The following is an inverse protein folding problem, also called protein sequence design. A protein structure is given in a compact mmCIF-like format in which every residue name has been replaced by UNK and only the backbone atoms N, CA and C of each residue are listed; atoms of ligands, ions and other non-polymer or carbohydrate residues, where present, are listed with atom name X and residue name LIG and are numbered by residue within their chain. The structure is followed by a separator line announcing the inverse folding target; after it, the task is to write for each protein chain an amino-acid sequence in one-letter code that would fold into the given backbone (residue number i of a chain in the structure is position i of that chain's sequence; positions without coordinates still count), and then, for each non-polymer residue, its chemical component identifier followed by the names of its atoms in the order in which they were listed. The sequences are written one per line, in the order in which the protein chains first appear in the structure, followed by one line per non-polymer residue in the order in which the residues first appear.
data_IF_984097466266
#
_entry.id   IF_984097466266
#
_cell.length_a   1.000
_cell.length_b   1.000
_cell.length_c   1.000
_cell.angle_alpha   90.00
_cell.angle_beta   90.00
_cell.angle_gamma   90.00
#
_symmetry.space_group_name_H-M   'P 1'
#
loop_
_entity.id
_entity.type
_entity.pdbx_description
1 polymer ?
#
# COMPACT_ATOMS: atom_id res chain seq x y z
N UNK A 1 38.27 -12.27 -4.29
CA UNK A 1 37.14 -11.94 -4.91
C UNK A 1 35.65 -11.83 -4.64
N UNK A 2 34.71 -10.76 -4.61
CA UNK A 2 33.53 -10.91 -3.92
C UNK A 2 32.46 -10.83 -5.46
N UNK A 3 32.11 -12.64 -5.60
CA UNK A 3 31.60 -12.76 -6.38
C UNK A 3 29.85 -13.05 -6.04
N UNK A 4 29.07 -11.67 -6.82
CA UNK A 4 27.58 -12.17 -6.12
C UNK A 4 26.89 -12.81 -7.74
N UNK A 5 26.25 -13.66 -6.79
CA UNK A 5 25.28 -14.60 -7.73
C UNK A 5 24.34 -14.01 -7.85
N UNK A 6 22.94 -13.70 -8.97
CA UNK A 6 22.04 -12.88 -9.97
C UNK A 6 21.26 -14.22 -10.46
N UNK A 7 21.47 -15.60 -10.38
CA UNK A 7 20.66 -16.10 -11.28
C UNK A 7 19.27 -15.98 -11.33
N UNK A 8 18.82 -15.83 -9.92
CA UNK A 8 17.31 -15.67 -9.49
C UNK A 8 16.62 -14.51 -9.60
N UNK A 9 17.38 -13.58 -10.33
CA UNK A 9 17.30 -12.37 -10.23
C UNK A 9 16.79 -11.95 -11.64
N UNK A 10 15.42 -10.91 -11.68
CA UNK A 10 15.71 -9.96 -12.99
C UNK A 10 16.93 -9.43 -12.86
N UNK A 11 17.67 -9.18 -13.97
CA UNK A 11 18.46 -8.37 -14.15
C UNK A 11 18.27 -7.05 -14.82
N UNK A 12 17.27 -6.49 -14.83
CA UNK A 12 16.58 -4.81 -15.25
C UNK A 12 16.35 -4.47 -13.64
N UNK A 13 15.55 -5.39 -12.57
CA UNK A 13 15.93 -5.16 -11.39
C UNK A 13 17.28 -4.89 -10.40
N UNK A 14 17.97 -6.02 -11.04
CA UNK A 14 19.61 -5.47 -10.77
C UNK A 14 20.13 -4.49 -11.31
N UNK A 15 20.20 -4.25 -12.37
CA UNK A 15 20.89 -2.87 -12.98
C UNK A 15 20.12 -1.52 -12.02
N UNK A 16 18.82 -1.70 -11.79
CA UNK A 16 18.03 -0.43 -11.53
C UNK A 16 18.77 -0.51 -10.07
N UNK A 17 18.36 -1.43 -9.03
CA UNK A 17 19.26 -1.23 -7.97
C UNK A 17 20.24 -1.08 -7.40
N UNK A 18 21.31 -1.45 -8.40
CA UNK A 18 22.88 -0.94 -8.23
C UNK A 18 23.11 0.33 -8.43
N UNK A 19 22.05 0.86 -10.19
CA UNK A 19 22.07 2.61 -10.16
C UNK A 19 21.40 3.38 -8.84
N UNK A 20 20.64 2.80 -8.33
CA UNK A 20 19.98 3.34 -7.63
C UNK A 20 20.55 3.70 -6.25
N UNK A 21 21.50 2.76 -5.81
CA UNK A 21 22.48 2.43 -4.55
C UNK A 21 23.96 3.43 -4.72
N UNK A 22 24.60 3.18 -6.32
CA UNK A 22 25.18 4.00 -6.76
C UNK A 22 25.81 5.35 -6.02
N UNK A 23 26.69 6.05 -5.79
CA UNK A 23 26.99 7.53 -5.49
C UNK A 23 27.04 8.52 -7.45
N UNK A 24 26.65 9.50 -7.03
CA UNK A 24 26.59 10.28 -7.79
C UNK A 24 27.71 10.92 -8.00
N UNK A 25 28.34 10.67 -8.91
CA UNK A 25 29.69 11.44 -9.32
C UNK A 25 29.26 12.90 -9.90
N UNK A 26 30.25 14.17 -9.16
CA UNK A 26 30.30 15.43 -9.78
C UNK A 26 28.82 16.58 -9.07
N UNK A 27 29.11 17.72 -9.94
CA UNK A 27 28.15 18.96 -8.50
C UNK A 27 26.68 18.26 -9.41
N UNK A 28 25.89 17.37 -10.16
CA UNK A 28 25.31 16.98 -10.23
C UNK A 28 24.25 16.67 -9.67
N UNK A 29 23.29 17.51 -8.90
CA UNK A 29 22.77 17.08 -7.99
C UNK A 29 21.55 16.97 -8.42
N UNK A 30 21.10 16.12 -9.95
CA UNK A 30 20.02 15.70 -10.24
C UNK A 30 19.54 14.13 -9.96
N UNK A 31 18.94 13.47 -8.38
CA UNK A 31 18.12 12.73 -8.49
C UNK A 31 17.50 11.56 -9.32
N UNK A 32 17.93 11.53 -9.67
CA UNK A 32 18.03 10.26 -11.17
C UNK A 32 17.61 9.08 -10.39
N UNK A 33 16.47 8.59 -10.35
CA UNK A 33 16.36 7.29 -10.46
C UNK A 33 16.31 6.65 -11.10
N UNK A 34 16.49 5.15 -11.24
CA UNK A 34 16.47 4.11 -12.40
C UNK A 34 15.22 3.55 -12.09
N UNK A 35 14.32 3.02 -12.84
CA UNK A 35 13.03 2.67 -13.14
C UNK A 35 13.74 0.79 -13.46
N UNK A 36 12.81 0.04 -13.53
CA UNK A 36 12.95 -1.59 -13.70
C UNK A 36 12.80 -1.42 -15.40
N UNK A 37 11.60 -0.60 -15.82
CA UNK A 37 10.84 -0.01 -17.47
C UNK A 37 12.44 0.41 -18.28
N UNK A 38 13.64 1.59 -17.10
CA UNK A 38 14.37 2.13 -18.10
C UNK A 38 15.63 1.12 -17.67
N UNK A 39 15.87 0.18 -16.86
CA UNK A 39 16.72 -0.56 -16.86
C UNK A 39 16.50 -1.46 -18.27
N UNK A 40 15.56 -1.98 -18.59
CA UNK A 40 15.38 -3.00 -19.27
C UNK A 40 15.38 -2.41 -20.61
N UNK A 41 15.16 -0.75 -20.97
CA UNK A 41 15.61 -0.51 -22.18
C UNK A 41 16.93 -0.41 -22.05
N UNK A 42 17.62 -0.05 -21.22
CA UNK A 42 19.07 -0.15 -21.48
C UNK A 42 19.72 -1.19 -21.53
N UNK A 43 19.01 -2.37 -21.05
CA UNK A 43 19.50 -3.36 -20.88
C UNK A 43 18.98 -4.25 -22.63
N UNK A 44 18.16 -3.83 -23.42
CA UNK A 44 17.85 -3.34 -24.97
C UNK A 44 18.79 -3.14 -25.58
N UNK A 45 19.26 -1.98 -25.12
CA UNK A 45 20.34 -1.30 -26.23
C UNK A 45 21.52 -1.57 -25.98
N UNK A 46 22.46 -1.81 -24.64
CA UNK A 46 23.41 -2.07 -24.31
C UNK A 46 23.72 -3.66 -24.06
N UNK A 47 23.80 -4.23 -25.12
CA UNK A 47 24.01 -5.88 -25.76
C UNK A 47 25.32 -6.62 -25.11
N UNK A 48 26.14 -5.88 -24.76
CA UNK A 48 27.04 -6.53 -23.85
C UNK A 48 27.01 -6.59 -22.75
N UNK A 49 26.00 -6.16 -21.98
CA UNK A 49 25.45 -5.91 -20.33
C UNK A 49 26.61 -5.56 -19.62
N UNK A 50 27.61 -4.68 -20.04
CA UNK A 50 28.52 -4.59 -19.49
C UNK A 50 28.34 -2.82 -19.01
N UNK A 51 28.39 -2.28 -17.63
CA UNK A 51 27.89 -1.11 -17.67
C UNK A 51 29.20 0.07 -16.01
N UNK A 52 29.67 0.73 -17.01
CA UNK A 52 31.21 1.29 -16.92
C UNK A 52 30.25 2.62 -15.93
N UNK A 53 29.07 3.08 -16.06
CA UNK A 53 28.87 4.27 -15.61
C UNK A 53 27.55 4.35 -16.37
N UNK A 54 26.71 4.75 -15.71
CA UNK A 54 25.00 6.01 -16.46
C UNK A 54 24.67 6.93 -15.62
N UNK A 55 23.88 7.81 -16.45
CA UNK A 55 23.71 9.48 -15.65
C UNK A 55 24.52 9.59 -14.54
N UNK A 56 25.95 9.76 -14.73
CA UNK A 56 27.04 10.17 -13.82
C UNK A 56 27.23 9.14 -12.15
N UNK A 57 26.49 8.27 -12.32
CA UNK A 57 26.90 7.27 -11.53
C UNK A 57 27.57 6.09 -11.94
N UNK A 58 28.95 5.23 -11.39
CA UNK A 58 29.65 4.44 -11.56
C UNK A 58 29.05 2.96 -11.03
N UNK A 59 29.10 2.10 -11.95
CA UNK A 59 28.40 1.32 -11.75
C UNK A 59 29.67 0.06 -11.99
N UNK A 60 30.46 -0.22 -13.15
CA UNK A 60 31.73 -0.56 -13.27
C UNK A 60 31.19 -2.73 -13.33
N UNK A 61 30.32 -2.92 -13.56
CA UNK A 61 29.81 -4.12 -13.77
C UNK A 61 29.39 -4.76 -14.67
N UNK A 62 29.30 -6.47 -14.68
CA UNK A 62 28.87 -6.77 -15.72
C UNK A 62 27.92 -7.76 -15.90
N UNK A 63 26.99 -7.62 -16.06
CA UNK A 63 25.56 -8.37 -16.01
C UNK A 63 25.45 -9.31 -16.83
N UNK A 64 26.19 -9.77 -17.61
CA UNK A 64 25.83 -10.85 -18.80
C UNK A 64 25.95 -12.35 -18.81
N UNK A 65 26.63 -12.69 -17.37
CA UNK A 65 26.10 -14.24 -16.53
C UNK A 65 25.04 -13.91 -15.74
N UNK A 66 25.37 -14.71 -14.69
CA UNK A 66 24.77 -14.95 -13.33
C UNK A 66 25.45 -15.01 -12.39
N UNK A 67 26.56 -14.23 -12.58
CA UNK A 67 27.08 -13.69 -11.61
C UNK A 67 27.94 -12.39 -12.07
N UNK A 68 28.48 -11.89 -11.07
CA UNK A 68 29.39 -10.52 -11.58
C UNK A 68 30.19 -10.65 -10.31
N UNK A 69 31.63 -9.89 -10.84
CA UNK A 69 32.32 -9.41 -9.47
C UNK A 69 31.96 -8.11 -9.08
N UNK A 70 31.69 -7.85 -8.10
CA UNK A 70 31.67 -6.33 -7.48
C UNK A 70 32.66 -5.91 -7.01
N UNK A 71 33.94 -6.39 -7.11
CA UNK A 71 35.22 -5.28 -6.61
C UNK A 71 34.93 -4.02 -7.03
N UNK A 72 34.81 -3.51 -8.38
CA UNK A 72 34.83 -2.40 -9.10
C UNK A 72 33.82 -1.65 -8.75
N UNK A 73 32.55 -2.02 -8.88
CA UNK A 73 31.38 -1.54 -8.27
C UNK A 73 31.43 -0.91 -6.65
N UNK A 74 31.84 -1.60 -5.82
CA UNK A 74 32.10 -1.25 -4.31
C UNK A 74 33.33 -0.65 -3.95
N UNK A 75 34.60 -0.90 -5.17
CA UNK A 75 35.58 0.49 -5.00
C UNK A 75 35.36 1.38 -5.18
N UNK A 76 34.11 1.92 -6.01
CA UNK A 76 33.65 3.49 -5.77
C UNK A 76 32.45 3.60 -5.01
N UNK A 77 31.67 2.67 -4.68
CA UNK A 77 30.20 3.17 -4.23
C UNK A 77 30.29 2.60 -2.20
N UNK A 78 31.69 1.95 -2.09
CA UNK A 78 31.86 1.53 -0.75
C UNK A 78 31.73 -0.08 -0.36
N UNK A 79 32.53 -0.22 0.30
CA UNK A 79 32.80 -2.23 0.44
C UNK A 79 31.49 -2.68 0.85
N UNK A 80 31.02 -4.09 0.05
CA UNK A 80 30.03 -4.51 0.37
C UNK A 80 28.70 -4.07 0.33
N UNK A 81 28.60 -3.03 -0.74
CA UNK A 81 27.90 -2.25 -1.02
C UNK A 81 26.81 -2.90 -2.24
N UNK A 82 27.18 -3.36 -3.02
CA UNK A 82 27.04 -4.26 -4.11
C UNK A 82 26.15 -5.66 -3.68
N UNK A 83 26.82 -6.28 -2.75
CA UNK A 83 25.95 -7.61 -1.89
C UNK A 83 25.00 -7.36 -1.03
N UNK A 84 24.99 -6.03 -0.31
CA UNK A 84 23.66 -5.38 0.17
C UNK A 84 22.75 -5.08 -0.49
N UNK A 85 22.98 -4.18 -1.61
CA UNK A 85 21.72 -4.28 -2.17
C UNK A 85 21.58 -5.19 -3.11
N UNK A 86 21.94 -6.19 -3.71
CA UNK A 86 21.48 -7.47 -4.46
C UNK A 86 20.83 -8.31 -3.11
N UNK A 87 21.13 -8.75 -1.98
CA UNK A 87 20.43 -9.06 -1.13
C UNK A 87 18.84 -8.37 -0.70
N UNK A 88 19.34 -7.09 -0.58
CA UNK A 88 18.04 -6.27 -0.05
C UNK A 88 16.79 -6.47 -1.18
N UNK A 89 17.63 -6.60 -2.38
CA UNK A 89 16.52 -7.04 -4.04
C UNK A 89 16.08 -7.85 -3.43
N UNK A 90 16.63 -9.29 -3.61
CA UNK A 90 16.45 -11.02 -3.35
C UNK A 90 15.35 -11.13 -1.76
N UNK A 91 15.61 -10.02 -0.86
CA UNK A 91 14.82 -10.41 0.22
C UNK A 91 13.45 -10.00 0.18
N UNK A 92 13.31 -8.59 -0.76
CA UNK A 92 12.28 -7.81 -0.21
C UNK A 92 11.43 -7.73 -1.68
N UNK A 93 12.16 -7.75 -3.16
CA UNK A 93 11.92 -7.79 -4.04
C UNK A 93 11.57 -6.51 -4.60
N UNK A 94 12.29 -5.53 -3.70
CA UNK A 94 11.97 -3.87 -3.95
C UNK A 94 13.50 -3.26 -4.74
N UNK A 95 12.96 -2.36 -5.62
CA UNK A 95 13.95 -1.61 -6.37
C UNK A 95 13.79 0.04 -6.21
N UNK A 96 14.32 0.69 -5.26
CA UNK A 96 13.80 1.98 -4.79
C UNK A 96 13.84 3.28 -5.98
N UNK A 97 12.16 2.95 -6.23
CA UNK A 97 11.86 3.63 -7.88
C UNK A 97 11.23 2.48 -8.49
N UNK A 98 10.40 1.55 -8.10
CA UNK A 98 9.54 0.64 -8.99
C UNK A 98 8.32 2.00 -9.58
N UNK A 99 8.10 1.54 -10.59
CA UNK A 99 6.34 2.22 -11.08
C UNK A 99 5.47 1.02 -10.58
N UNK A 100 4.94 1.50 -9.86
CA UNK A 100 3.75 0.93 -9.69
C UNK A 100 2.39 0.74 -10.61
N UNK A 101 1.93 -0.23 -10.97
CA UNK A 101 0.69 -0.82 -12.34
C UNK A 101 -0.21 -0.08 -11.41
N UNK A 102 -1.23 1.02 -11.74
CA UNK A 102 -2.38 1.22 -11.37
C UNK A 102 -3.30 1.34 -12.62
N UNK A 103 -3.12 0.29 -13.90
CA UNK A 103 -4.01 0.34 -14.69
C UNK A 103 -5.33 -0.19 -14.69
N UNK A 104 -5.88 -1.40 -13.53
CA UNK A 104 -6.69 -2.28 -13.61
C UNK A 104 -7.47 -1.40 -12.13
N UNK A 105 -7.09 -0.43 -11.73
CA UNK A 105 -7.42 0.76 -10.32
C UNK A 105 -8.38 1.65 -10.88
N UNK A 106 -9.28 2.15 -9.92
CA UNK A 106 -10.09 3.38 -10.09
C UNK A 106 -9.27 4.41 -9.71
N UNK A 107 -8.58 5.36 -10.33
CA UNK A 107 -7.33 6.13 -9.90
C UNK A 107 -7.73 6.91 -9.00
N UNK A 108 -9.21 7.07 -8.40
CA UNK A 108 -9.89 8.38 -7.84
C UNK A 108 -9.66 7.21 -6.29
N UNK A 109 -9.66 5.90 -6.18
CA UNK A 109 -9.58 4.92 -5.53
C UNK A 109 -8.31 4.77 -4.67
N UNK A 110 -6.85 5.10 -5.97
CA UNK A 110 -6.09 4.73 -6.05
C UNK A 110 -5.32 5.99 -4.97
N UNK A 111 -5.88 7.25 -5.46
CA UNK A 111 -5.87 8.60 -4.73
C UNK A 111 -5.80 8.45 -3.29
N UNK A 112 -7.48 8.36 -3.33
CA UNK A 112 -7.61 7.77 -1.93
C UNK A 112 -7.26 6.82 -0.92
N UNK A 113 -6.42 5.76 -1.55
CA UNK A 113 -5.60 4.98 -0.28
C UNK A 113 -4.15 5.40 -0.67
N UNK A 114 -3.58 6.18 -1.56
CA UNK A 114 -2.43 6.60 -1.12
C UNK A 114 -2.39 7.75 -0.29
N UNK A 115 -3.14 8.73 -0.23
CA UNK A 115 -3.77 9.67 0.93
C UNK A 115 -3.66 8.71 1.79
N UNK A 116 -4.62 7.76 2.69
CA UNK A 116 -5.09 7.78 3.76
C UNK A 116 -4.02 6.58 4.55
N UNK A 117 -2.92 6.12 3.44
CA UNK A 117 -1.85 5.61 3.84
C UNK A 117 -0.54 6.05 4.14
N UNK A 118 -0.58 7.70 3.65
CA UNK A 118 0.44 8.52 3.27
C UNK A 118 0.61 9.23 4.95
N UNK A 119 1.87 9.31 5.43
CA UNK A 119 2.01 9.99 7.23
C UNK A 119 1.89 11.55 7.17
N UNK A 120 0.57 11.85 8.40
CA UNK A 120 0.46 13.61 8.31
C UNK A 120 2.07 13.91 8.75
N UNK A 121 1.88 15.15 8.01
CA UNK A 121 3.25 15.66 8.52
C UNK A 121 2.69 17.43 8.86
N UNK A 122 2.69 17.95 9.82
CA UNK A 122 2.47 19.48 10.59
C UNK A 122 2.02 19.32 11.75
N UNK A 123 2.05 20.56 12.88
CA UNK A 123 1.68 20.56 14.30
C UNK A 123 0.27 21.07 14.67
N UNK A 124 -0.50 20.95 13.58
CA UNK A 124 -1.74 22.16 13.23
C UNK A 124 -3.26 21.06 13.47
N UNK A 125 -3.38 20.82 13.91
CA UNK A 125 -5.10 21.00 14.18
C UNK A 125 -6.47 20.68 13.22
N UNK A 126 -6.38 20.56 12.58
CA UNK A 126 -7.43 20.40 11.86
C UNK A 126 -7.30 19.73 10.43
N UNK A 127 -6.70 18.93 10.46
CA UNK A 127 -6.40 18.13 9.12
C UNK A 127 -7.64 16.86 8.86
N UNK A 128 -7.84 16.93 7.12
CA UNK A 128 -8.59 15.65 6.82
C UNK A 128 -8.17 14.56 7.33
N UNK A 129 -8.45 13.67 8.07
CA UNK A 129 -8.13 12.29 8.76
C UNK A 129 -7.99 11.09 8.47
N UNK A 130 -9.26 11.02 7.14
CA UNK A 130 -9.35 10.28 5.69
C UNK A 130 -9.72 11.11 4.51
N UNK A 131 -9.37 9.98 3.42
CA UNK A 131 -10.15 10.58 1.98
C UNK A 131 -11.21 9.43 1.63
N UNK A 132 -12.18 9.67 1.17
CA UNK A 132 -12.86 8.52 0.43
C UNK A 132 -12.60 8.85 -1.05
N UNK A 133 -13.31 7.77 -1.76
CA UNK A 133 -12.98 7.82 -3.28
C UNK A 133 -14.08 8.52 -4.49
N UNK A 134 -15.12 8.98 -3.25
CA UNK A 134 -15.77 10.12 -4.52
C UNK A 134 -15.18 11.67 -3.54
N UNK A 135 -14.21 11.69 -2.30
CA UNK A 135 -13.50 13.07 -2.62
C UNK A 135 -12.48 13.41 -3.37
N UNK A 136 -11.65 12.15 -3.45
CA UNK A 136 -10.88 12.07 -3.96
C UNK A 136 -10.94 11.94 -5.51
N UNK A 137 -12.36 11.78 -6.25
CA UNK A 137 -12.63 11.90 -7.62
C UNK A 137 -13.16 13.33 -7.49
N UNK A 138 -13.47 13.98 -7.02
CA UNK A 138 -13.12 15.98 -6.71
C UNK A 138 -11.97 16.37 -7.11
N UNK A 139 -10.80 15.78 -6.80
CA UNK A 139 -9.82 16.20 -6.60
C UNK A 139 -9.51 16.10 -7.86
N UNK A 140 -9.35 14.68 -8.54
CA UNK A 140 -8.98 14.39 -10.03
C UNK A 140 -9.80 14.93 -11.32
N UNK A 141 -10.66 16.23 -11.23
CA UNK A 141 -11.16 16.54 -12.24
C UNK A 141 -10.25 18.47 -12.25
N UNK A 142 -9.15 18.40 -11.50
CA UNK A 142 -8.27 19.47 -11.36
C UNK A 142 -6.60 18.91 -11.84
N UNK A 143 -6.33 17.97 -11.48
CA UNK A 143 -4.87 17.42 -11.69
C UNK A 143 -4.81 16.00 -11.73
N UNK A 144 -4.20 15.37 -11.83
CA UNK A 144 -3.61 13.81 -11.57
C UNK A 144 -1.99 14.01 -11.05
N UNK A 145 -1.43 15.07 -10.84
CA UNK A 145 0.09 15.53 -10.13
C UNK A 145 -0.65 15.91 -8.48
N UNK A 146 -0.37 15.29 -7.78
CA UNK A 146 -0.41 15.46 -6.45
C UNK A 146 0.60 15.23 -5.31
N UNK A 147 1.00 16.99 -4.82
CA UNK A 147 2.66 17.51 -4.38
C UNK A 147 2.32 16.69 -2.85
N UNK A 148 1.23 17.41 -2.17
CA UNK A 148 1.03 17.49 -0.87
C UNK A 148 -0.42 18.12 -0.53
N UNK A 149 -1.73 16.90 -0.01
CA UNK A 149 -2.36 17.22 0.56
C UNK A 149 -3.05 16.76 1.56
N UNK A 150 -3.56 18.40 2.16
CA UNK A 150 -3.96 17.80 3.54
C UNK A 150 -2.68 18.01 4.97
N UNK A 151 -1.67 18.22 3.90
CA UNK A 151 -0.43 17.75 5.23
C UNK A 151 -0.10 16.44 5.33
N UNK A 152 -0.22 15.61 3.67
CA UNK A 152 -0.06 15.00 3.72
C UNK A 152 1.08 14.62 2.49
N UNK A 153 2.32 14.35 2.58
CA UNK A 153 3.03 14.05 1.07
C UNK A 153 3.05 12.91 -0.03
N UNK A 154 2.15 13.03 -0.81
CA UNK A 154 1.62 12.29 -1.83
C UNK A 154 2.85 12.37 -2.77
N UNK A 155 3.39 13.32 -3.33
CA UNK A 155 4.39 13.39 -4.68
C UNK A 155 4.30 12.05 -6.04
N UNK A 156 2.93 11.95 -6.20
CA UNK A 156 2.39 10.95 -7.40
C UNK A 156 1.91 11.55 -8.60
N UNK A 157 2.10 10.60 -9.17
CA UNK A 157 1.36 11.43 -10.67
C UNK A 157 0.37 10.55 -11.67
N UNK A 158 -0.29 10.56 -11.11
CA UNK A 158 -1.55 9.30 -11.26
C UNK A 158 -2.21 9.82 -13.29
N UNK A 159 -1.49 10.44 -13.91
CA UNK A 159 -2.01 10.33 -15.32
C UNK A 159 -2.27 9.32 -16.23
N UNK A 160 -1.00 8.96 -15.98
CA UNK A 160 -1.18 7.31 -16.74
C UNK A 160 -1.81 6.39 -15.91
N UNK A 161 -0.98 4.94 -16.43
CA UNK A 161 -1.67 3.80 -15.71
C UNK A 161 -0.83 3.32 -14.92
N UNK A 162 0.97 3.71 -14.66
CA UNK A 162 1.78 3.58 -13.97
C UNK A 162 2.16 5.02 -13.33
N UNK A 163 2.54 4.84 -12.16
CA UNK A 163 3.40 5.69 -11.44
C UNK A 163 4.64 5.51 -10.73
N UNK A 164 5.74 6.50 -10.71
CA UNK A 164 6.78 6.25 -9.64
C UNK A 164 6.40 6.85 -7.83
N UNK A 165 6.71 5.99 -8.02
CA UNK A 165 6.41 5.65 -6.13
C UNK A 165 7.22 6.31 -5.39
N UNK A 166 9.05 6.47 -6.14
CA UNK A 166 10.28 6.66 -5.06
C UNK A 166 9.75 8.02 -3.87
N UNK A 167 9.00 9.34 -4.76
CA UNK A 167 8.75 10.50 -4.13
C UNK A 167 7.79 10.04 -2.96
N UNK A 168 6.79 9.58 -3.37
CA UNK A 168 5.78 9.02 -2.28
C UNK A 168 6.51 8.60 -0.96
N UNK A 169 7.34 6.92 -1.48
CA UNK A 169 8.08 6.10 -0.55
C UNK A 169 9.32 7.39 0.54
N UNK A 170 9.80 7.96 0.08
CA UNK A 170 10.90 8.79 0.47
C UNK A 170 10.13 9.20 2.28
N UNK A 171 8.72 9.62 1.55
CA UNK A 171 7.58 10.94 2.79
C UNK A 171 7.24 9.81 3.55
N UNK A 172 6.87 8.69 3.05
CA UNK A 172 5.96 7.24 3.83
C UNK A 172 6.17 6.53 4.51
N UNK A 173 7.74 6.36 4.08
CA UNK A 173 8.40 4.81 4.18
C UNK A 173 8.40 4.08 3.10
N UNK A 174 9.62 3.45 3.28
CA UNK A 174 9.81 2.50 1.92
C UNK A 174 9.12 1.30 1.60
N UNK A 175 8.64 1.08 0.48
CA UNK A 175 7.91 0.43 -0.23
C UNK A 175 6.49 0.57 0.03
N UNK A 176 6.00 1.59 0.65
CA UNK A 176 4.74 1.88 1.26
C UNK A 176 3.72 2.18 -0.22
N UNK A 177 3.97 2.69 -0.94
CA UNK A 177 3.10 2.88 -2.60
C UNK A 177 2.50 1.50 -3.26
N UNK A 178 3.60 0.35 -2.82
CA UNK A 178 3.44 -1.01 -3.36
C UNK A 178 2.25 -1.40 -2.47
N UNK A 179 2.76 -1.22 -1.27
CA UNK A 179 1.59 -2.02 0.03
C UNK A 179 0.75 -1.65 0.40
N UNK A 180 0.38 -0.04 -0.21
CA UNK A 180 -1.18 0.38 -0.31
C UNK A 180 -1.79 0.04 -1.59
N UNK A 181 -1.15 0.03 -2.81
CA UNK A 181 -1.67 -0.28 -3.87
C UNK A 181 -2.13 -1.86 -4.15
N UNK A 182 -1.05 -2.67 -3.33
CA UNK A 182 -1.69 -4.18 -3.53
C UNK A 182 -2.94 -4.14 -2.40
N UNK A 183 -2.93 -3.70 -1.48
CA UNK A 183 -3.78 -3.55 -0.19
C UNK A 183 -5.14 -2.92 -0.60
N UNK A 184 -5.06 -2.27 -1.64
CA UNK A 184 -6.35 -1.57 -2.56
C UNK A 184 -6.97 -2.78 -3.37
N UNK A 185 -5.74 -3.34 -4.22
CA UNK A 185 -6.15 -4.36 -5.17
C UNK A 185 -6.54 -5.55 -4.50
N UNK A 186 -6.46 -5.96 -3.08
CA UNK A 186 -7.00 -7.46 -2.66
C UNK A 186 -7.72 -6.41 -1.65
N UNK A 187 -8.73 -5.68 -1.98
CA UNK A 187 -10.41 -4.60 -0.93
C UNK A 187 -9.87 -4.73 -0.15
N UNK A 188 -8.90 -4.39 0.85
CA UNK A 188 -8.64 -4.60 2.34
C UNK A 188 -9.36 -2.97 2.42
N UNK A 189 -9.61 -3.45 3.81
CA UNK A 189 -11.02 -1.56 4.27
C UNK A 189 -9.72 -1.24 5.24
N UNK A 190 -9.55 0.39 5.17
CA UNK A 190 -8.98 0.80 5.92
C UNK A 190 -10.44 1.23 7.16
N UNK A 191 -9.86 0.94 8.51
CA UNK A 191 -10.36 1.54 9.70
C UNK A 191 -9.71 2.85 10.24
N UNK A 192 -8.61 3.05 9.91
CA UNK A 192 -8.03 3.72 10.86
C UNK A 192 -8.47 5.45 11.44
N UNK A 193 -7.86 4.93 12.57
CA UNK A 193 -9.08 6.44 13.02
C UNK A 193 -9.69 6.80 13.66
N UNK A 194 -10.80 5.15 13.91
CA UNK A 194 -12.21 4.93 14.08
C UNK A 194 -11.60 4.22 15.68
N UNK A 195 -12.73 4.48 16.23
CA UNK A 195 -12.95 3.66 17.31
C UNK A 195 -13.12 2.27 17.13
N UNK A 196 -12.18 1.52 17.50
CA UNK A 196 -12.36 -0.21 17.12
C UNK A 196 -13.92 -0.72 17.97
N UNK A 197 -14.01 -0.39 19.31
CA UNK A 197 -15.41 -0.63 19.51
C UNK A 197 -16.69 -0.22 18.47
N UNK A 198 -16.70 1.26 18.08
CA UNK A 198 -17.66 1.68 17.19
C UNK A 198 -17.70 0.72 15.62
N UNK A 199 -16.50 0.46 15.21
CA UNK A 199 -16.33 -0.42 14.10
C UNK A 199 -16.81 -2.14 14.34
N UNK A 200 -16.62 -2.73 14.97
CA UNK A 200 -16.95 -3.84 15.52
C UNK A 200 -18.89 -3.47 15.57
N UNK A 201 -19.27 -2.76 16.79
CA UNK A 201 -20.64 -2.34 16.62
C UNK A 201 -21.36 -2.00 15.31
N UNK A 202 -20.55 -1.61 14.62
CA UNK A 202 -21.23 -1.58 13.12
C UNK A 202 -21.20 -2.56 12.46
N UNK A 203 -20.21 -3.19 12.20
CA UNK A 203 -20.41 -4.79 12.02
C UNK A 203 -20.92 -5.28 12.38
N UNK A 204 -21.20 -5.20 13.64
CA UNK A 204 -22.12 -6.45 14.35
C UNK A 204 -23.40 -6.17 13.68
N UNK A 205 -24.21 -4.31 13.68
CA UNK A 205 -25.33 -4.39 13.24
C UNK A 205 -26.26 -4.69 12.27
N UNK A 206 -24.86 -4.59 11.42
CA UNK A 206 -24.57 -4.89 9.74
C UNK A 206 -24.62 -6.08 9.70
N UNK A 207 -24.44 -7.09 10.64
CA UNK A 207 -24.68 -8.54 10.44
C UNK A 207 -25.72 -9.38 10.09
N UNK A 208 -25.73 -10.47 9.40
CA UNK A 208 -26.79 -11.68 9.46
C UNK A 208 -26.63 -12.57 10.40
N UNK A 209 -27.82 -12.35 11.31
CA UNK A 209 -28.00 -13.45 12.25
C UNK A 209 -28.33 -14.83 11.44
N UNK A 210 -27.32 -15.99 12.21
CA UNK A 210 -28.19 -17.15 11.78
C UNK A 210 -28.97 -18.17 12.44
N UNK A 211 -30.27 -16.93 13.34
CA UNK A 211 -31.09 -18.33 14.12
C UNK A 211 -32.68 -17.55 13.25
N UNK A 212 -32.45 -16.95 12.22
CA UNK A 212 -33.95 -16.87 11.72
C UNK A 212 -33.88 -18.35 10.47
N UNK A 213 -34.84 -18.97 10.12
CA UNK A 213 -35.16 -19.49 9.57
C UNK A 213 -36.73 -18.49 8.99
N UNK A 214 -37.01 -18.39 8.12
CA UNK A 214 -37.68 -17.65 7.44
C UNK A 214 -39.37 -17.70 7.85
N UNK A 215 -39.72 -18.55 8.70
CA UNK A 215 -40.70 -18.87 9.03
C UNK A 215 -41.30 -19.26 10.19
N UNK A 216 -40.46 -18.34 11.51
CA UNK A 216 -41.39 -18.33 12.97
C UNK A 216 -41.28 -16.90 13.13
N UNK A 217 -42.34 -16.02 13.34
CA UNK A 217 -42.76 -15.31 13.77
C UNK A 217 -42.99 -14.69 14.76
N UNK A 218 -41.45 -14.98 15.64
CA UNK A 218 -41.60 -14.66 17.49
C UNK A 218 -41.29 -13.07 16.89
N UNK A 219 -42.51 -12.44 17.58
CA UNK A 219 -42.39 -10.76 17.94
C UNK A 219 -41.16 -10.92 18.89
N UNK A 220 -39.98 -10.78 18.77
CA UNK A 220 -38.88 -9.57 19.35
C UNK A 220 -38.90 -9.00 18.50
N UNK A 221 -40.03 -8.04 19.24
CA UNK A 221 -39.09 -6.35 18.51
C UNK A 221 -38.51 -5.40 19.29
N UNK A 222 -37.27 -5.74 19.32
CA UNK A 222 -36.37 -5.81 19.82
C UNK A 222 -35.03 -5.61 18.30
N UNK A 223 -34.74 -4.89 17.85
CA UNK A 223 -33.49 -4.85 17.08
C UNK A 223 -32.30 -5.00 18.04
N UNK A 224 -31.60 -6.30 17.52
CA UNK A 224 -30.33 -6.55 18.17
C UNK A 224 -29.38 -5.45 18.31
N UNK A 225 -29.28 -4.36 18.88
CA UNK A 225 -28.22 -3.63 18.28
C UNK A 225 -26.99 -3.54 19.49
N UNK A 226 -25.73 -3.94 19.33
CA UNK A 226 -24.65 -4.13 20.60
C UNK A 226 -24.28 -2.17 20.86
N UNK A 227 -23.89 -1.94 21.88
CA UNK A 227 -23.54 -0.57 22.29
C UNK A 227 -21.69 -0.71 22.08
N UNK A 228 -21.60 0.58 22.27
CA UNK A 228 -20.06 0.79 21.96
C UNK A 228 -19.42 -0.12 23.20
N UNK A 229 -19.73 0.65 24.27
CA UNK A 229 -19.29 -1.35 25.56
C UNK A 229 -19.23 -1.44 25.64
N UNK A 230 -20.52 -2.66 24.97
CA UNK A 230 -20.85 -3.65 24.84
C UNK A 230 -19.36 -4.59 23.88
N UNK A 231 -19.78 -3.79 22.68
CA UNK A 231 -18.40 -4.11 21.56
C UNK A 231 -16.80 -4.13 22.08
N UNK A 232 -16.61 -2.75 23.04
CA UNK A 232 -15.50 -2.94 23.73
C UNK A 232 -15.17 -3.89 24.71
N UNK A 233 -16.63 -4.57 25.51
CA UNK A 233 -16.16 -6.09 26.10
C UNK A 233 -15.33 -7.14 25.58
N UNK A 234 -16.22 -7.24 24.09
CA UNK A 234 -15.91 -7.89 22.84
C UNK A 234 -14.18 -8.15 22.46
N UNK A 235 -13.92 -6.58 22.81
CA UNK A 235 -12.85 -6.40 22.29
C UNK A 235 -11.71 -7.25 22.97
N UNK A 236 -12.24 -6.73 24.65
CA UNK A 236 -11.06 -7.02 25.65
C UNK A 236 -10.59 -8.18 25.44
N UNK A 237 -11.19 -9.03 25.02
CA UNK A 237 -11.26 -10.99 24.63
C UNK A 237 -10.67 -10.99 23.39
N UNK A 238 -10.60 -10.49 22.69
CA UNK A 238 -9.63 -10.71 21.40
C UNK A 238 -10.30 -9.70 20.39
N UNK A 239 -9.35 -9.84 19.00
CA UNK A 239 -9.22 -8.48 18.47
C UNK A 239 -9.88 -9.69 16.63
N UNK A 240 -10.10 -10.96 16.90
CA UNK A 240 -10.78 -12.24 15.71
C UNK A 240 -12.23 -12.43 16.21
N UNK A 241 -13.09 -11.97 15.14
CA UNK A 241 -14.35 -12.38 15.00
C UNK A 241 -14.81 -13.49 14.21
N UNK A 242 -14.72 -14.83 14.58
CA UNK A 242 -15.77 -15.37 13.42
C UNK A 242 -17.20 -15.20 13.32
N UNK A 243 -17.85 -15.19 14.87
CA UNK A 243 -18.87 -15.06 15.06
C UNK A 243 -19.31 -14.25 16.80
N UNK A 244 -20.09 -12.97 16.59
CA UNK A 244 -20.19 -12.61 17.90
C UNK A 244 -22.06 -12.93 18.00
N UNK A 245 -22.19 -13.69 19.27
CA UNK A 245 -23.77 -14.11 19.54
C UNK A 245 -24.29 -15.37 18.52
N UNK A 246 -25.21 -14.73 17.28
CA UNK A 246 -25.74 -15.31 16.32
C UNK A 246 -25.07 -14.52 15.13
N UNK A 247 -24.48 -13.32 15.23
CA UNK A 247 -24.24 -12.81 13.92
C UNK A 247 -22.70 -12.94 13.40
N UNK A 248 -22.86 -13.42 12.41
CA UNK A 248 -21.24 -14.11 11.27
C UNK A 248 -20.41 -12.30 11.32
N UNK A 249 -19.39 -12.40 11.57
CA UNK A 249 -18.60 -11.54 10.80
C UNK A 249 -17.28 -11.87 10.46
N UNK A 250 -16.53 -13.02 11.12
CA UNK A 250 -15.06 -13.05 9.93
C UNK A 250 -14.17 -12.46 9.81
N UNK A 251 -14.07 -11.46 11.11
CA UNK A 251 -13.10 -9.70 10.60
C UNK A 251 -12.18 -10.31 11.21
N UNK A 252 -10.98 -9.53 11.36
CA UNK A 252 -10.01 -9.50 12.20
C UNK A 252 -9.29 -7.66 12.03
N UNK A 253 -9.44 -7.23 13.71
CA UNK A 253 -9.44 -5.85 13.81
C UNK A 253 -7.83 -5.60 14.35
N UNK A 254 -6.87 -6.26 14.53
CA UNK A 254 -6.11 -6.68 15.21
C UNK A 254 -5.20 -5.73 14.31
N UNK A 255 -5.14 -5.13 13.56
CA UNK A 255 -4.29 -3.84 12.55
C UNK A 255 -5.26 -2.67 12.57
N UNK A 256 -5.28 -1.56 11.68
CA UNK A 256 -5.73 -0.39 11.12
C UNK A 256 -6.67 -0.71 9.95
N UNK A 257 -6.26 -2.02 9.23
CA UNK A 257 -7.16 -2.47 7.88
C UNK A 257 -8.01 -3.76 8.21
N UNK A 258 -8.86 -3.80 7.35
CA UNK A 258 -9.38 -5.32 7.30
C UNK A 258 -9.60 -6.37 5.90
N UNK A 259 -9.39 -7.31 5.77
CA UNK A 259 -10.44 -8.18 4.84
C UNK A 259 -11.70 -8.62 4.80
N UNK A 260 -12.46 -8.08 4.17
CA UNK A 260 -13.92 -8.18 3.91
C UNK A 260 -14.28 -8.88 3.49
N UNK A 261 -13.67 -10.06 2.54
CA UNK A 261 -13.73 -11.07 1.97
C UNK A 261 -14.93 -11.92 2.49
N UNK A 262 -14.39 -12.28 3.59
CA UNK A 262 -15.30 -13.16 4.89
C UNK A 262 -16.34 -12.57 5.58
N UNK A 263 -16.35 -11.45 5.60
CA UNK A 263 -17.86 -10.76 5.97
C UNK A 263 -18.70 -10.76 5.00
N UNK A 264 -18.25 -10.19 3.48
CA UNK A 264 -18.84 -9.88 2.41
C UNK A 264 -19.46 -11.17 1.84
N UNK A 265 -18.55 -12.42 1.85
CA UNK A 265 -19.41 -13.81 1.11
C UNK A 265 -20.59 -13.88 2.42
N UNK A 266 -20.96 -13.40 3.51
CA UNK A 266 -22.35 -13.74 4.24
C UNK A 266 -23.29 -12.73 4.33
N UNK A 267 -22.82 -11.29 4.60
CA UNK A 267 -23.32 -10.55 4.79
C UNK A 267 -23.51 -9.63 3.23
N UNK A 268 -23.09 -10.08 2.62
CA UNK A 268 -23.31 -9.06 1.02
C UNK A 268 -22.17 -8.61 0.31
N UNK A 269 -21.86 -8.47 -1.00
CA UNK A 269 -21.11 -8.26 -1.68
C UNK A 269 -20.50 -6.36 -1.11
N UNK A 270 -19.68 -6.06 -0.89
CA UNK A 270 -19.65 -4.74 -0.25
C UNK A 270 -20.16 -4.33 0.74
N UNK A 271 -20.62 -5.16 1.48
CA UNK A 271 -21.42 -4.41 2.97
C UNK A 271 -20.85 -3.76 3.66
N UNK A 272 -19.14 -4.25 3.96
CA UNK A 272 -18.32 -3.75 4.74
C UNK A 272 -17.88 -2.52 4.76
N UNK A 273 -17.92 -2.47 3.67
CA UNK A 273 -17.03 -0.94 2.88
C UNK A 273 -17.87 0.19 2.98
N UNK A 274 -19.39 -0.20 3.03
CA UNK A 274 -20.62 0.63 2.99
C UNK A 274 -21.21 0.73 4.47
N UNK A 275 -20.91 0.07 5.48
CA UNK A 275 -20.98 -0.13 6.67
C UNK A 275 -19.80 1.23 7.69
N UNK A 276 -18.53 0.73 7.10
CA UNK A 276 -17.53 1.79 7.56
C UNK A 276 -17.40 3.34 6.50
N UNK A 277 -18.31 3.50 5.94
CA UNK A 277 -18.02 4.90 5.31
C UNK A 277 -19.21 5.19 5.74
N UNK A 278 -20.63 4.60 6.21
CA UNK A 278 -21.07 5.03 7.03
C UNK A 278 -21.21 5.31 8.37
N UNK A 279 -20.52 4.84 8.84
CA UNK A 279 -19.45 5.47 10.41
C UNK A 279 -18.64 6.06 10.02
N UNK A 280 -17.83 6.46 9.04
CA UNK A 280 -17.12 7.49 8.90
C UNK A 280 -17.82 8.45 9.08
N UNK A 281 -18.83 8.84 8.39
CA UNK A 281 -19.48 9.88 7.48
C UNK A 281 -20.30 10.23 9.04
N UNK A 282 -21.10 9.38 9.66
CA UNK A 282 -22.46 9.68 10.17
C UNK A 282 -21.82 10.09 12.16
N UNK A 283 -20.69 9.42 12.05
CA UNK A 283 -20.31 8.17 13.82
C UNK A 283 -21.55 7.10 14.11
N UNK A 284 -22.26 6.83 13.37
CA UNK A 284 -23.33 6.23 13.61
C UNK A 284 -22.78 4.53 13.19
N UNK A 285 -22.89 4.01 14.33
CA UNK A 285 -23.39 2.25 14.13
C UNK A 285 -24.06 1.89 13.71
N UNK A 286 -25.57 2.53 12.87
CA UNK A 286 -26.96 2.05 13.05
C UNK A 286 -27.23 1.24 11.79
N UNK A 287 -28.02 0.45 11.22
CA UNK A 287 -28.18 0.05 9.57
C UNK A 287 -27.97 0.66 8.87
N UNK A 288 -27.53 0.33 7.70
CA UNK A 288 -27.67 0.62 6.47
C UNK A 288 -29.15 0.89 5.87
N UNK A 289 -29.55 1.76 5.39
CA UNK A 289 -30.72 1.78 4.89
C UNK A 289 -30.15 1.58 3.47
#
# INVERSE_FOLDING_TARGET
MATINIADLNKAAVLAALYNNAKPQGKSWLWYRMTIKQAQALLVTHVDFKFDGVNNRVLKVDLSGEEFDSSLYDLHNGTGKAERTVNHLRETGFVECSNIDIADLDKAAVLAALFNGAKPQGNGGNYLRWMSTKKARSFQVRTYKFGCESDRILKVDLSGEEFDSSLYDRHNGEGMADRVVNRLRAGYIDISGLDKAAVLAALYCNAKSLRMPRKVYVPYSGRIFITIEQAQSYLDGGLTFDTIEDHVLRIDLSGEEFNPSRYDRFNGAGKAQRVIEHLRMTGSISLLT
#
